data_IF_439443881941
#
_entry.id   IF_439443881941
#
_cell.length_a   1.000
_cell.length_b   1.000
_cell.length_c   1.000
_cell.angle_alpha   90.00
_cell.angle_beta   90.00
_cell.angle_gamma   90.00
#
_symmetry.space_group_name_H-M   'P 1'
#
loop_
_entity.id
_entity.type
_entity.pdbx_description
1 polymer ?
#
# COMPACT_ATOMS: atom_id res chain seq x y z
N UNK A 1 -22.49 -6.88 8.06
CA UNK A 1 -21.97 -6.69 9.52
C UNK A 1 -23.76 -5.98 9.90
N UNK A 2 -24.54 -5.43 8.91
CA UNK A 2 -25.56 -4.74 9.67
C UNK A 2 -26.58 -6.16 9.77
N UNK A 3 -26.78 -6.75 9.38
CA UNK A 3 -27.56 -7.78 9.85
C UNK A 3 -27.45 -9.20 11.08
N UNK A 4 -26.24 -8.46 11.42
CA UNK A 4 -25.69 -9.78 12.93
C UNK A 4 -25.58 -8.86 13.92
N UNK A 5 -25.44 -7.47 13.81
CA UNK A 5 -24.94 -6.50 15.26
C UNK A 5 -26.73 -6.03 15.72
N UNK A 6 -27.36 -6.10 14.92
CA UNK A 6 -28.93 -4.71 15.45
C UNK A 6 -28.75 -3.23 15.09
N UNK A 7 -27.56 -2.77 14.92
CA UNK A 7 -27.39 -1.60 15.04
C UNK A 7 -28.16 -0.69 14.27
N UNK A 8 -28.76 0.22 14.54
CA UNK A 8 -29.51 1.07 13.56
C UNK A 8 -28.51 2.15 12.17
N UNK A 9 -29.60 1.82 11.19
CA UNK A 9 -28.86 2.44 10.12
C UNK A 9 -28.01 3.25 9.79
N UNK A 10 -27.90 4.14 9.98
CA UNK A 10 -27.34 5.68 10.33
C UNK A 10 -26.25 5.53 11.02
N UNK A 11 -25.96 4.97 12.01
CA UNK A 11 -25.03 4.76 13.28
C UNK A 11 -23.44 3.72 12.62
N UNK A 12 -24.35 2.70 11.88
CA UNK A 12 -23.58 1.55 11.30
C UNK A 12 -22.78 2.08 9.52
N UNK A 13 -23.89 3.14 9.29
CA UNK A 13 -22.92 4.16 7.77
C UNK A 13 -22.17 4.73 8.56
N UNK A 14 -22.02 5.29 9.95
CA UNK A 14 -20.91 6.36 10.51
C UNK A 14 -19.74 5.29 10.63
N UNK A 15 -20.26 4.12 11.10
CA UNK A 15 -18.92 2.95 11.44
C UNK A 15 -18.42 2.19 10.53
N UNK A 16 -19.40 2.17 9.59
CA UNK A 16 -18.74 1.38 8.06
C UNK A 16 -18.01 2.25 7.56
N UNK A 17 -17.86 3.83 7.51
CA UNK A 17 -17.30 4.43 6.72
C UNK A 17 -15.88 5.28 7.16
N UNK A 18 -16.18 5.09 8.75
CA UNK A 18 -14.78 5.38 9.58
C UNK A 18 -13.44 4.63 9.12
N UNK A 19 -13.44 3.32 8.99
CA UNK A 19 -11.87 2.50 8.23
C UNK A 19 -11.56 3.16 7.02
N UNK A 20 -12.30 3.48 5.81
CA UNK A 20 -12.20 4.29 4.46
C UNK A 20 -11.59 5.48 4.66
N UNK A 21 -12.40 6.09 5.56
CA UNK A 21 -11.73 7.64 6.23
C UNK A 21 -10.26 7.61 6.61
N UNK A 22 -9.87 6.83 7.67
CA UNK A 22 -8.85 6.69 8.55
C UNK A 22 -7.72 6.04 7.32
N UNK A 23 -8.08 4.99 6.03
CA UNK A 23 -7.45 5.06 5.24
C UNK A 23 -7.01 5.74 4.46
N UNK A 24 -7.68 6.87 4.16
CA UNK A 24 -7.51 7.81 3.13
C UNK A 24 -6.14 8.90 3.83
N UNK A 25 -6.22 9.17 5.18
CA UNK A 25 -5.61 10.03 6.00
C UNK A 25 -4.23 9.79 6.26
N UNK A 26 -4.72 8.33 6.73
CA UNK A 26 -3.34 7.59 6.94
C UNK A 26 -2.29 7.05 5.52
N UNK A 27 -2.56 7.16 4.31
CA UNK A 27 -2.28 7.25 2.85
C UNK A 27 -1.63 8.39 2.12
N UNK A 28 -2.04 9.20 2.36
CA UNK A 28 -1.56 10.81 2.64
C UNK A 28 -0.53 11.29 3.97
N UNK A 29 -0.89 10.74 5.06
CA UNK A 29 0.39 10.72 5.78
C UNK A 29 1.79 10.15 5.43
N UNK A 30 1.63 8.75 5.03
CA UNK A 30 2.32 7.80 4.44
C UNK A 30 3.01 8.38 3.15
N UNK A 31 2.52 9.21 1.94
CA UNK A 31 2.99 9.57 1.02
C UNK A 31 3.75 10.61 1.52
N UNK A 32 3.50 12.28 2.35
CA UNK A 32 3.71 13.05 2.86
C UNK A 32 5.46 12.24 3.66
N UNK A 33 5.25 11.67 4.68
CA UNK A 33 6.46 11.18 5.05
C UNK A 33 7.40 10.57 4.62
N UNK A 34 7.18 9.47 3.26
CA UNK A 34 7.90 9.08 1.97
C UNK A 34 8.75 10.05 1.66
N UNK A 35 7.63 10.92 1.04
CA UNK A 35 8.41 12.36 0.21
C UNK A 35 9.88 12.90 1.37
N UNK A 36 9.26 13.40 2.72
CA UNK A 36 10.02 14.04 3.13
C UNK A 36 11.57 12.90 3.71
N UNK A 37 11.31 11.64 3.98
CA UNK A 37 12.12 11.24 4.07
C UNK A 37 13.41 11.02 2.70
N UNK A 38 12.45 10.96 1.88
CA UNK A 38 13.55 10.84 0.25
C UNK A 38 14.51 11.96 0.27
N UNK A 39 13.91 12.89 0.36
CA UNK A 39 14.31 14.40 0.19
C UNK A 39 15.00 15.11 1.19
N UNK A 40 15.32 14.88 2.84
CA UNK A 40 16.55 14.24 3.73
C UNK A 40 17.84 13.48 2.88
N UNK A 41 17.55 13.16 1.91
CA UNK A 41 19.00 11.77 1.47
C UNK A 41 19.23 10.77 2.40
N UNK A 42 17.87 10.39 3.67
CA UNK A 42 18.47 9.35 4.20
C UNK A 42 18.20 8.25 4.15
N UNK A 43 17.47 7.80 3.17
CA UNK A 43 16.96 6.10 2.88
C UNK A 43 17.06 6.55 1.40
N UNK A 44 17.24 5.31 0.78
CA UNK A 44 17.04 4.66 -0.55
C UNK A 44 15.83 4.65 -0.60
N UNK A 45 14.99 4.65 -2.20
CA UNK A 45 14.02 4.96 -2.54
C UNK A 45 13.73 3.09 -2.09
N UNK A 46 14.39 2.14 -2.68
CA UNK A 46 13.93 0.86 -2.68
C UNK A 46 13.82 0.57 -0.95
N UNK A 47 14.69 0.82 0.04
CA UNK A 47 14.60 0.24 1.29
C UNK A 47 13.38 1.02 1.72
N UNK A 48 12.78 2.41 1.62
CA UNK A 48 11.69 3.07 2.07
C UNK A 48 10.47 2.41 1.74
N UNK A 49 10.44 1.96 0.41
CA UNK A 49 9.25 0.99 -0.41
C UNK A 49 9.05 -0.37 -0.16
N UNK A 50 9.88 -1.10 0.10
CA UNK A 50 10.27 -1.93 0.68
C UNK A 50 9.76 -2.04 2.39
N UNK A 51 9.97 -1.22 2.96
CA UNK A 51 9.38 -1.02 4.25
C UNK A 51 8.45 -0.73 4.82
N UNK A 52 7.99 0.33 3.81
CA UNK A 52 6.50 1.00 3.83
C UNK A 52 5.64 0.05 3.44
N UNK A 53 5.38 -1.19 2.60
CA UNK A 53 4.96 -2.29 2.11
C UNK A 53 4.59 -3.34 3.29
N UNK A 54 6.29 -3.61 3.78
CA UNK A 54 6.44 -4.72 4.62
C UNK A 54 6.04 -4.43 5.95
N UNK A 55 5.82 -3.15 6.81
CA UNK A 55 4.89 -2.68 7.77
C UNK A 55 3.37 -2.53 7.76
N UNK A 56 3.02 -2.22 6.13
CA UNK A 56 1.48 -2.36 6.02
C UNK A 56 1.22 -3.71 5.98
N UNK A 57 1.78 -4.48 5.63
CA UNK A 57 1.32 -5.96 5.26
C UNK A 57 1.52 -6.68 6.77
N UNK A 58 2.20 -6.34 7.87
CA UNK A 58 2.84 -7.01 9.10
C UNK A 58 1.42 -6.32 9.52
N UNK A 59 1.04 -5.02 9.81
CA UNK A 59 0.21 -4.63 10.50
C UNK A 59 -1.39 -4.90 10.03
N UNK A 60 -1.55 -5.26 8.80
CA UNK A 60 -2.96 -5.95 8.22
C UNK A 60 -2.97 -7.31 8.97
N UNK A 61 -2.16 -8.31 8.82
CA UNK A 61 -1.71 -9.12 9.31
C UNK A 61 -1.96 -9.23 10.67
N UNK A 62 -1.77 -8.63 11.99
CA UNK A 62 -1.83 -8.73 12.83
C UNK A 62 -3.54 -8.37 13.31
N UNK A 63 -3.55 -7.09 12.42
CA UNK A 63 -4.92 -6.54 12.75
C UNK A 63 -5.95 -7.38 12.36
N UNK A 64 -5.72 -8.30 11.39
CA UNK A 64 -6.53 -9.33 10.65
C UNK A 64 -6.88 -10.53 11.19
N UNK A 65 -5.50 -11.05 11.71
CA UNK A 65 -5.56 -12.33 13.37
C UNK A 65 -5.80 -11.48 14.65
N UNK A 66 -5.69 -10.04 14.93
CA UNK A 66 -6.65 -9.62 16.02
C UNK A 66 -8.05 -9.56 15.81
N UNK A 67 -8.79 -9.35 14.85
CA UNK A 67 -10.25 -10.09 14.77
C UNK A 67 -10.66 -11.77 14.46
N UNK A 68 -9.54 -12.25 14.49
CA UNK A 68 -10.10 -13.40 15.06
C UNK A 68 -10.34 -13.68 16.27
N UNK A 69 -9.11 -13.53 17.05
CA UNK A 69 -8.89 -13.61 18.83
C UNK A 69 -9.83 -13.12 19.58
N UNK A 70 -10.70 -11.76 18.64
CA UNK A 70 -11.40 -10.95 19.84
C UNK A 70 -12.49 -11.36 19.76
N UNK A 71 -13.38 -12.90 19.25
CA UNK A 71 -14.52 -13.51 19.40
C UNK A 71 -15.89 -12.39 19.31
N UNK A 72 -16.56 -12.26 20.32
CA UNK A 72 -17.36 -11.53 20.26
C UNK A 72 -17.58 -10.18 20.58
N UNK A 73 -16.41 -9.46 20.82
CA UNK A 73 -16.23 -8.59 21.55
C UNK A 73 -16.28 -7.26 20.17
N UNK A 74 -17.66 -6.58 20.35
CA UNK A 74 -17.60 -5.69 18.86
C UNK A 74 -16.54 -4.84 18.82
N UNK A 75 -16.15 -4.16 19.97
CA UNK A 75 -15.18 -2.61 20.10
C UNK A 75 -13.63 -2.92 19.83
N UNK A 76 -13.78 -4.30 20.05
CA UNK A 76 -12.14 -5.05 19.75
C UNK A 76 -12.10 -5.24 18.33
N UNK A 77 -12.80 -5.71 17.80
CA UNK A 77 -13.32 -6.02 16.39
C UNK A 77 -13.09 -4.97 15.74
N UNK A 78 -14.05 -3.72 16.01
CA UNK A 78 -13.74 -2.53 15.02
C UNK A 78 -12.34 -2.22 15.38
N UNK A 79 -12.04 -2.35 16.08
CA UNK A 79 -10.51 -0.84 16.43
C UNK A 79 -9.54 -1.88 15.03
N UNK A 80 -9.27 -3.12 15.79
CA UNK A 80 -8.46 -4.03 14.61
C UNK A 80 -8.49 -3.87 13.39
N UNK A 81 -10.40 -4.15 12.99
CA UNK A 81 -10.21 -3.61 11.60
C UNK A 81 -10.06 -2.06 11.35
N UNK A 82 -9.91 -0.99 12.33
CA UNK A 82 -10.07 0.16 12.07
C UNK A 82 -7.91 -0.19 11.19
N UNK A 83 -7.53 -0.43 12.35
CA UNK A 83 -5.80 -0.52 12.24
C UNK A 83 -5.35 -1.54 11.00
N UNK A 84 -5.98 -2.66 10.70
CA UNK A 84 -5.78 -2.96 9.48
C UNK A 84 -5.86 -2.29 8.02
N UNK A 85 -7.54 -1.41 8.24
CA UNK A 85 -7.87 -1.22 6.94
C UNK A 85 -6.78 0.66 6.79
N UNK A 86 -6.13 0.85 7.73
CA UNK A 86 -5.62 2.31 7.73
C UNK A 86 -3.86 1.60 7.30
N UNK A 87 -3.63 0.41 7.65
CA UNK A 87 -2.04 0.04 7.24
C UNK A 87 -1.68 -0.36 5.84
N UNK A 88 -3.20 -0.28 4.73
CA UNK A 88 -3.55 0.02 3.84
C UNK A 88 -3.25 0.80 2.72
N UNK A 89 -3.25 1.93 3.50
CA UNK A 89 -2.54 3.65 3.22
C UNK A 89 -1.32 2.99 2.89
N UNK A 90 -0.59 2.76 4.36
CA UNK A 90 0.75 2.89 3.92
C UNK A 90 1.47 1.73 2.62
N UNK A 91 0.46 0.92 2.41
CA UNK A 91 0.74 -0.44 1.37
C UNK A 91 0.98 0.76 -0.21
N UNK A 92 -0.47 1.36 -0.18
CA UNK A 92 0.07 2.37 -1.49
C UNK A 92 1.31 3.23 -1.44
N UNK A 93 1.70 3.50 -0.74
CA UNK A 93 2.87 4.27 -0.69
C UNK A 93 4.16 3.75 -0.98
N UNK A 94 4.23 2.01 -0.58
CA UNK A 94 5.28 1.49 -0.46
C UNK A 94 4.66 0.82 -1.55
N UNK A 95 3.87 -0.27 -2.60
CA UNK A 95 3.60 -1.24 -3.31
C UNK A 95 3.48 -0.49 -5.04
N UNK A 96 2.12 0.13 -4.65
CA UNK A 96 1.49 1.08 -5.68
C UNK A 96 2.45 1.87 -6.22
N UNK A 97 3.34 3.24 -6.04
CA UNK A 97 4.22 3.78 -6.48
C UNK A 97 5.28 3.10 -7.22
N UNK A 98 5.84 1.80 -6.50
CA UNK A 98 6.77 0.85 -7.16
C UNK A 98 6.68 0.67 -8.70
N UNK A 99 5.72 0.07 -9.14
CA UNK A 99 5.55 0.30 -10.71
C UNK A 99 6.30 1.54 -11.30
N UNK A 100 5.38 2.91 -11.17
CA UNK A 100 6.44 3.68 -11.63
C UNK A 100 8.03 4.00 -11.34
N UNK A 101 8.32 3.93 -9.41
CA UNK A 101 9.97 3.79 -9.94
C UNK A 101 10.61 2.82 -10.98
N UNK A 102 10.14 1.61 -10.76
CA UNK A 102 10.58 0.54 -11.43
C UNK A 102 10.70 0.89 -12.83
N UNK A 103 9.95 1.14 -13.63
CA UNK A 103 9.58 1.67 -15.01
C UNK A 103 8.95 3.16 -15.58
N UNK A 104 9.50 4.39 -15.58
CA UNK A 104 8.52 5.39 -15.97
C UNK A 104 7.95 5.38 -17.57
N UNK A 105 8.14 4.73 -18.04
CA UNK A 105 8.10 4.42 -19.48
C UNK A 105 6.96 3.74 -19.85
N UNK A 106 6.70 2.42 -18.90
CA UNK A 106 5.45 1.38 -19.29
C UNK A 106 5.06 1.31 -17.75
N UNK A 107 5.09 2.19 -16.59
CA UNK A 107 4.09 2.27 -15.15
C UNK A 107 2.54 1.96 -15.46
N UNK A 108 1.75 2.58 -16.84
CA UNK A 108 0.73 2.73 -16.96
C UNK A 108 0.21 1.31 -17.13
N UNK A 109 1.28 0.38 -18.33
CA UNK A 109 0.79 -1.09 -18.53
C UNK A 109 0.65 -1.69 -17.33
N UNK A 110 2.12 -1.60 -16.49
CA UNK A 110 2.10 -2.82 -14.87
C UNK A 110 1.11 -2.41 -14.20
N UNK A 111 0.82 -1.09 -13.84
CA UNK A 111 -0.20 -0.25 -12.83
C UNK A 111 -1.62 -1.29 -13.64
N UNK A 112 -1.72 -0.85 -14.63
CA UNK A 112 -3.63 -1.82 -15.72
C UNK A 112 -3.22 -3.65 -14.91
N UNK A 113 -2.42 -3.99 -15.46
CA UNK A 113 -2.06 -5.37 -15.10
C UNK A 113 -2.20 -5.62 -13.65
N UNK A 114 -1.34 -5.08 -13.04
CA UNK A 114 -1.66 -5.64 -11.30
C UNK A 114 -3.01 -4.99 -11.02
N UNK A 115 -3.70 -4.23 -11.53
CA UNK A 115 -4.97 -3.62 -10.84
C UNK A 115 -6.22 -4.24 -11.32
N UNK A 116 -5.84 -5.60 -12.69
CA UNK A 116 -6.49 -6.55 -13.07
C UNK A 116 -6.30 -7.80 -12.59
N UNK A 117 -5.47 -8.14 -12.11
CA UNK A 117 -4.97 -8.85 -10.82
C UNK A 117 -5.84 -8.75 -9.66
N UNK A 118 -5.92 -7.59 -9.00
CA UNK A 118 -6.68 -6.71 -7.50
C UNK A 118 -7.67 -6.84 -8.04
N UNK A 119 -8.29 -7.07 -9.05
CA UNK A 119 -10.17 -6.84 -9.66
C UNK A 119 -10.85 -8.34 -9.41
N UNK A 120 -9.72 -9.49 -9.95
CA UNK A 120 -9.88 -10.92 -9.68
C UNK A 120 -9.70 -11.34 -8.74
N UNK A 121 -8.87 -10.83 -7.45
CA UNK A 121 -8.85 -10.76 -6.27
C UNK A 121 -10.49 -10.30 -5.05
N UNK A 122 -10.87 -9.05 -5.78
CA UNK A 122 -12.33 -8.40 -5.53
C UNK A 122 -13.40 -9.24 -5.59
N UNK A 123 -13.33 -10.21 -6.75
CA UNK A 123 -13.99 -10.78 -6.92
C UNK A 123 -14.07 -12.59 -6.60
N UNK A 124 -12.82 -13.29 -6.02
CA UNK A 124 -12.54 -13.95 -5.47
C UNK A 124 -13.15 -14.28 -4.12
N UNK A 125 -13.48 -13.18 -3.19
CA UNK A 125 -13.24 -13.24 -2.14
C UNK A 125 -15.25 -13.02 -1.70
N UNK A 126 -15.86 -12.50 -2.86
CA UNK A 126 -17.13 -13.07 -1.86
C UNK A 126 -17.69 -14.36 -2.63
N UNK A 127 -16.77 -15.10 -3.61
CA UNK A 127 -17.39 -16.78 -3.48
C UNK A 127 -16.87 -17.42 -2.51
N UNK A 128 -15.67 -17.01 -2.03
CA UNK A 128 -15.15 -17.69 -1.09
C UNK A 128 -15.84 -17.38 0.21
N UNK A 129 -16.42 -16.50 0.59
CA UNK A 129 -17.55 -15.93 1.68
C UNK A 129 -18.52 -16.63 1.50
N UNK A 130 -19.05 -17.09 0.20
CA UNK A 130 -20.27 -17.65 0.04
C UNK A 130 -20.09 -19.16 0.18
N UNK A 131 -19.26 -19.32 -0.21
CA UNK A 131 -18.67 -20.77 -0.05
C UNK A 131 -18.20 -21.64 1.55
N UNK A 132 -17.75 -20.47 2.13
CA UNK A 132 -17.76 -20.75 3.64
C UNK A 132 -18.69 -20.78 4.07
N UNK A 133 -19.64 -20.00 4.07
CA UNK A 133 -20.83 -19.49 4.96
C UNK A 133 -22.02 -20.03 4.57
N UNK A 134 -22.33 -20.93 3.35
CA UNK A 134 -23.11 -21.60 3.20
C UNK A 134 -24.52 -22.70 3.51
N UNK A 135 -23.72 -22.71 4.89
CA UNK A 135 -24.08 -23.90 5.56
C UNK A 135 -25.17 -22.82 7.34
N UNK A 136 -24.05 -22.03 7.55
CA UNK A 136 -24.16 -21.77 8.94
C UNK A 136 -23.35 -20.08 8.82
N UNK A 137 -23.97 -18.96 9.58
CA UNK A 137 -23.35 -18.18 9.94
C UNK A 137 -22.67 -17.62 10.84
N UNK A 138 -21.79 -18.66 11.07
CA UNK A 138 -20.82 -18.59 12.81
C UNK A 138 -19.91 -18.23 12.67
N UNK A 139 -19.33 -17.57 14.13
CA UNK A 139 -17.98 -17.14 14.12
C UNK A 139 -16.83 -17.67 13.76
N UNK A 140 -17.24 -19.39 14.02
CA UNK A 140 -15.77 -20.04 13.44
C UNK A 140 -15.82 -19.42 12.26
N UNK A 141 -16.44 -19.38 11.26
CA UNK A 141 -16.42 -19.80 9.55
C UNK A 141 -15.58 -18.22 9.11
N UNK A 142 -16.43 -17.26 10.33
CA UNK A 142 -15.88 -15.91 9.51
C UNK A 142 -14.79 -15.92 10.32
N UNK A 143 -14.25 -16.11 11.31
CA UNK A 143 -12.78 -16.73 11.89
C UNK A 143 -11.64 -16.80 11.12
N UNK A 144 -12.01 -18.29 10.49
CA UNK A 144 -11.22 -18.92 9.01
C UNK A 144 -10.93 -18.16 8.19
N UNK A 145 -11.91 -17.13 7.89
CA UNK A 145 -11.77 -16.45 6.61
C UNK A 145 -10.87 -15.06 6.96
N UNK A 146 -11.13 -14.26 7.94
CA UNK A 146 -10.03 -13.56 8.42
C UNK A 146 -8.82 -14.36 8.67
N UNK A 147 -8.20 -15.22 9.46
CA UNK A 147 -7.42 -16.30 8.98
C UNK A 147 -6.60 -16.27 7.73
N UNK A 148 -7.31 -17.05 6.99
CA UNK A 148 -7.00 -16.84 5.34
C UNK A 148 -6.12 -15.52 4.77
N UNK A 149 -7.44 -14.75 5.28
CA UNK A 149 -6.36 -13.35 4.71
C UNK A 149 -5.20 -12.67 5.43
N UNK A 150 -4.93 -13.11 7.03
CA UNK A 150 -3.75 -12.73 7.51
C UNK A 150 -2.65 -13.67 6.91
N UNK A 151 -3.05 -14.91 6.43
CA UNK A 151 -2.37 -15.69 5.69
C UNK A 151 -1.40 -15.31 4.63
N UNK A 152 -2.62 -14.77 3.28
CA UNK A 152 -2.23 -14.07 2.27
C UNK A 152 -1.28 -12.78 1.99
N UNK A 153 -2.01 -11.63 3.23
CA UNK A 153 -1.65 -10.60 3.81
C UNK A 153 0.12 -10.55 3.84
N UNK A 154 0.06 -11.60 5.20
CA UNK A 154 1.41 -12.40 5.25
C UNK A 154 2.69 -12.28 3.64
N UNK A 155 2.34 -13.56 3.19
CA UNK A 155 2.56 -14.47 2.28
C UNK A 155 3.40 -13.02 1.00
N UNK A 156 2.16 -12.25 0.79
CA UNK A 156 2.53 -11.37 0.13
C UNK A 156 3.63 -10.12 0.06
N UNK A 157 3.26 -9.69 1.59
CA UNK A 157 4.58 -8.96 2.09
C UNK A 157 6.10 -9.56 1.73
N UNK A 158 5.79 -10.94 2.49
CA UNK A 158 7.22 -11.74 2.01
C UNK A 158 7.59 -12.14 0.25
N UNK A 159 6.90 -11.96 -0.58
CA UNK A 159 7.13 -12.14 -1.56
C UNK A 159 7.52 -10.91 -1.65
N UNK A 160 6.62 -9.84 -1.85
CA UNK A 160 7.78 -8.33 -2.13
C UNK A 160 8.75 -7.82 -1.51
N UNK A 161 8.63 -8.64 -0.20
CA UNK A 161 10.00 -8.28 0.28
C UNK A 161 11.61 -8.85 -0.37
N UNK A 162 11.24 -10.13 -0.65
CA UNK A 162 12.32 -11.00 -1.67
C UNK A 162 12.79 -10.54 -3.02
N UNK A 163 11.06 -10.37 -3.70
CA UNK A 163 11.16 -10.30 -5.40
C UNK A 163 11.03 -8.45 -4.83
N UNK A 164 10.55 -7.59 -4.59
CA UNK A 164 10.31 -6.70 -5.10
C UNK A 164 11.74 -5.92 -5.44
N UNK A 165 11.36 -4.65 -6.16
CA UNK A 165 12.65 -3.83 -6.28
C UNK A 165 12.17 -2.85 -6.97
N UNK A 166 12.54 -1.22 -6.97
CA UNK A 166 12.36 0.04 -7.43
C UNK A 166 13.82 0.65 -7.92
N UNK A 167 14.77 -0.19 -8.77
CA UNK A 167 15.21 0.14 -9.08
C UNK A 167 15.33 0.25 -10.87
N UNK A 168 15.19 0.72 -12.00
CA UNK A 168 14.72 1.41 -12.91
C UNK A 168 15.37 -0.19 -14.11
N UNK A 169 14.40 -1.06 -14.39
CA UNK A 169 14.63 -2.20 -14.64
C UNK A 169 15.27 -2.31 -16.27
N UNK A 170 15.90 -3.32 -16.84
CA UNK A 170 16.81 -3.27 -18.03
C UNK A 170 16.23 -2.79 -19.49
N UNK A 171 14.85 -3.74 -19.38
CA UNK A 171 14.13 -3.26 -20.23
C UNK A 171 13.27 -2.22 -20.23
N UNK A 172 13.00 -1.57 -19.72
CA UNK A 172 12.76 0.18 -19.71
C UNK A 172 13.55 0.93 -20.62
N UNK A 173 13.14 2.09 -21.48
CA UNK A 173 14.15 2.73 -22.62
C UNK A 173 14.65 3.59 -21.71
N UNK A 174 14.34 4.24 -20.58
CA UNK A 174 15.06 5.07 -19.50
C UNK A 174 16.59 5.13 -19.26
N UNK A 175 16.42 3.49 -19.12
CA UNK A 175 17.63 2.69 -18.84
C UNK A 175 18.91 2.97 -19.71
N UNK A 176 18.59 2.82 -20.87
CA UNK A 176 19.84 3.30 -21.49
C UNK A 176 19.75 5.05 -21.72
N UNK A 177 18.80 5.89 -21.61
CA UNK A 177 19.27 7.20 -21.90
C UNK A 177 19.63 7.70 -20.63
N UNK A 178 20.06 7.40 -19.70
CA UNK A 178 20.62 7.95 -18.37
C UNK A 178 22.34 7.58 -18.47
N UNK A 179 22.54 6.51 -19.56
CA UNK A 179 24.10 6.36 -19.44
C UNK A 179 24.77 7.38 -21.18
N UNK A 180 23.39 7.67 -21.61
CA UNK A 180 23.79 9.09 -22.31
C UNK A 180 23.24 10.73 -22.11
N UNK A 181 22.42 10.48 -21.13
CA UNK A 181 22.17 12.08 -20.44
C UNK A 181 23.39 12.43 -19.76
N UNK A 182 24.15 11.36 -19.17
CA UNK A 182 25.58 12.03 -18.76
C UNK A 182 26.71 12.78 -18.97
N UNK A 183 26.58 12.44 -19.94
CA UNK A 183 27.09 12.81 -21.48
C UNK A 183 26.70 14.26 -21.47
N UNK A 184 25.37 14.89 -21.91
CA UNK A 184 25.08 15.85 -22.15
C UNK A 184 24.89 16.84 -21.18
N UNK A 185 25.24 16.48 -19.93
CA UNK A 185 25.01 17.72 -18.65
C UNK A 185 26.46 18.47 -18.16
N UNK A 186 27.23 18.96 -18.91
CA UNK A 186 27.66 20.11 -18.04
C UNK A 186 27.56 21.52 -19.11
N UNK A 187 26.63 22.24 -19.02
CA UNK A 187 26.59 23.17 -19.34
C UNK A 187 27.66 24.12 -18.47
N UNK A 188 28.58 24.35 -18.89
CA UNK A 188 29.24 26.39 -18.88
C UNK A 188 29.33 26.41 -17.67
N UNK A 189 29.80 26.65 -16.52
CA UNK A 189 30.11 27.25 -15.67
C UNK A 189 30.76 29.04 -16.10
N UNK A 190 29.78 29.87 -16.69
CA UNK A 190 29.97 31.04 -17.16
C UNK A 190 30.33 31.81 -16.24
N UNK A 191 31.19 32.32 -15.67
CA UNK A 191 31.48 33.16 -14.52
C UNK A 191 31.15 34.43 -15.60
N UNK A 192 30.65 34.91 -14.17
CA UNK A 192 29.97 36.19 -14.40
C UNK A 192 31.12 37.31 -13.90
N UNK A 193 31.08 38.22 -15.06
CA UNK A 193 32.39 39.18 -14.67
C UNK A 193 32.14 40.14 -13.43
N UNK A 194 32.51 40.13 -12.54
CA UNK A 194 32.77 41.45 -11.69
C UNK A 194 33.26 42.76 -12.17
N UNK A 195 32.25 43.00 -12.76
CA UNK A 195 32.13 44.98 -13.18
C UNK A 195 31.18 45.80 -13.01
N UNK A 196 30.75 45.73 -11.50
CA UNK A 196 29.77 46.84 -10.86
C UNK A 196 30.21 47.34 -9.22
N UNK A 197 31.88 47.36 -9.54
CA UNK A 197 31.54 48.31 -8.54
C UNK A 197 33.20 49.44 -8.90
N UNK A 198 32.44 50.51 -9.76
CA UNK A 198 33.45 52.03 -9.52
C UNK A 198 32.37 52.50 -11.16
N UNK A 199 31.49 53.38 -10.75
CA UNK A 199 31.34 54.61 -10.77
C UNK A 199 30.41 55.45 -10.29
#
# INVERSE_FOLDING_TARGET
MGTILNIPIKENGILSSGPFVTQAFTGFFACWLAFWLTRNKSLKISTLRKGANSLSCFIFTLGTAGIYFSGCDTMWNEICLFIATASVGFGFAGSLITAVDMSPTYCGVLMGFASTLGSFSGFAIPLTAGALTKHEQTLDQWGKMFLTTAGVGAGSGIIFHILGSTDIQPWDQSSSKDVNLNSFEKPQEKALPNELEKT
#
